data_IF_831900985475
#
_entry.id   IF_831900985475
#
_cell.length_a   1.000
_cell.length_b   1.000
_cell.length_c   1.000
_cell.angle_alpha   90.00
_cell.angle_beta   90.00
_cell.angle_gamma   90.00
#
_symmetry.space_group_name_H-M   'P 1'
#
loop_
_entity.id
_entity.type
_entity.pdbx_description
1 polymer ?
#
# COMPACT_ATOMS: atom_id res chain seq x y z
N UNK A 1 -9.69 0.25 1.78
CA UNK A 1 -9.92 -1.13 1.23
C UNK A 1 -11.30 -2.16 1.95
N UNK A 2 -11.80 -2.47 1.29
CA UNK A 2 -13.17 -3.74 2.14
C UNK A 2 -12.93 -5.06 1.66
N UNK A 3 -11.94 -5.38 2.70
CA UNK A 3 -12.06 -6.90 2.52
C UNK A 3 -12.95 -7.51 3.15
N UNK A 4 -14.11 -8.53 2.40
CA UNK A 4 -15.11 -8.81 3.19
C UNK A 4 -14.68 -10.24 3.63
N UNK A 5 -13.65 -11.00 3.12
CA UNK A 5 -12.94 -12.13 3.30
C UNK A 5 -11.43 -12.30 2.71
N UNK A 6 -10.65 -13.29 3.55
CA UNK A 6 -9.29 -14.04 2.94
C UNK A 6 -8.56 -12.06 3.30
N UNK A 7 -9.00 -12.00 5.05
CA UNK A 7 -8.26 -10.85 5.79
C UNK A 7 -7.08 -11.13 5.71
N UNK A 8 -6.73 -12.25 6.43
CA UNK A 8 -5.01 -13.12 7.27
C UNK A 8 -4.65 -13.23 5.33
N UNK A 9 -5.06 -13.60 4.16
CA UNK A 9 -4.65 -13.59 2.79
C UNK A 9 -4.07 -12.04 2.89
N UNK A 10 -4.61 -10.78 3.19
CA UNK A 10 -4.20 -9.69 2.80
C UNK A 10 -3.62 -9.43 3.35
N UNK A 11 -3.40 -9.34 4.94
CA UNK A 11 -2.45 -8.69 5.36
C UNK A 11 -1.10 -9.59 5.35
N UNK A 12 -1.21 -11.00 5.13
CA UNK A 12 -0.03 -12.03 4.66
C UNK A 12 0.61 -11.82 3.23
N UNK A 13 -0.52 -11.12 1.98
CA UNK A 13 0.71 -10.14 0.82
C UNK A 13 1.06 -9.33 1.08
N UNK A 14 0.70 -8.00 2.05
CA UNK A 14 1.37 -6.63 2.39
C UNK A 14 2.72 -7.04 2.65
N UNK A 15 2.47 -8.44 4.20
CA UNK A 15 3.86 -8.31 4.57
C UNK A 15 4.84 -8.95 3.66
N UNK A 16 4.45 -9.75 2.86
CA UNK A 16 5.16 -9.89 1.58
C UNK A 16 5.60 -9.01 0.66
N UNK A 17 5.08 -8.55 0.29
CA UNK A 17 4.96 -7.24 -0.71
C UNK A 17 5.94 -5.70 0.25
N UNK A 18 6.48 -5.94 1.52
CA UNK A 18 7.67 -5.21 2.19
C UNK A 18 8.36 -5.30 1.14
N UNK A 19 9.27 -6.10 1.26
CA UNK A 19 9.90 -6.46 0.23
C UNK A 19 10.53 -5.61 -1.14
N UNK A 20 9.67 -6.10 -2.19
CA UNK A 20 9.76 -5.10 -3.06
C UNK A 20 9.33 -3.31 -2.84
N UNK A 21 8.36 -3.28 -1.91
CA UNK A 21 8.34 -1.71 -1.50
C UNK A 21 9.43 -1.30 -0.85
N UNK A 22 10.21 -1.57 0.12
CA UNK A 22 11.47 -1.16 0.70
C UNK A 22 12.65 -1.38 -0.31
N UNK A 23 12.14 -2.39 -1.41
CA UNK A 23 13.76 -2.27 -2.45
C UNK A 23 13.64 -1.15 -3.61
N UNK A 24 12.42 -0.47 -3.35
CA UNK A 24 11.99 0.93 -4.62
C UNK A 24 13.05 2.22 -3.57
N UNK A 25 13.77 2.92 -4.03
CA UNK A 25 14.18 4.28 -3.52
C UNK A 25 12.81 5.24 -3.50
N UNK A 26 11.76 4.56 -4.35
CA UNK A 26 10.82 6.05 -4.41
C UNK A 26 9.78 5.97 -3.12
N UNK A 27 9.77 4.50 -2.62
CA UNK A 27 8.79 3.86 -1.49
C UNK A 27 9.60 3.90 -0.16
N UNK A 28 9.29 5.16 0.79
CA UNK A 28 9.75 5.47 1.88
C UNK A 28 9.62 4.98 2.99
N UNK A 29 7.99 4.89 3.33
CA UNK A 29 7.42 3.99 4.39
C UNK A 29 6.02 3.22 3.97
N UNK A 30 5.50 2.44 4.73
CA UNK A 30 4.32 2.02 4.23
C UNK A 30 3.64 1.47 6.29
N UNK A 31 2.42 1.99 5.89
CA UNK A 31 1.57 1.29 7.06
C UNK A 31 -0.04 0.49 6.40
N UNK A 32 -0.57 -0.46 7.18
CA UNK A 32 -1.60 -1.17 6.72
C UNK A 32 -2.21 -1.21 7.99
N UNK A 33 -3.22 -0.46 8.21
CA UNK A 33 -4.27 -0.55 9.69
C UNK A 33 -6.20 -0.81 9.26
N UNK A 34 -6.17 -2.08 9.99
CA UNK A 34 -7.50 -2.17 10.41
C UNK A 34 -8.39 -1.87 11.10
N UNK A 35 -9.39 -0.78 10.84
CA UNK A 35 -10.30 -0.46 11.61
C UNK A 35 -11.18 -1.73 12.43
N UNK A 36 -11.21 -0.83 13.96
CA UNK A 36 -11.15 -1.38 15.25
C UNK A 36 -12.85 -1.66 15.15
N UNK A 37 -13.97 -0.53 14.50
CA UNK A 37 -15.39 -0.77 14.66
C UNK A 37 -15.72 -1.42 13.29
N UNK A 38 -15.52 -1.68 12.38
CA UNK A 38 -15.64 -2.59 11.01
C UNK A 38 -14.37 -3.32 10.70
N UNK A 39 -14.11 -4.66 11.32
CA UNK A 39 -12.73 -5.21 10.43
C UNK A 39 -12.66 -5.69 9.42
N UNK A 40 -13.97 -5.18 8.36
CA UNK A 40 -13.99 -5.66 6.72
C UNK A 40 -13.14 -4.49 6.41
N UNK A 41 -12.73 -3.19 7.05
CA UNK A 41 -12.11 -1.98 6.65
C UNK A 41 -10.84 -1.92 6.95
N UNK A 42 -9.47 -1.69 5.80
CA UNK A 42 -8.09 -1.60 5.85
C UNK A 42 -8.44 -0.17 5.52
N UNK A 43 -7.10 0.47 5.95
CA UNK A 43 -6.40 1.80 4.89
C UNK A 43 -5.04 0.73 5.06
N UNK A 44 -4.02 1.33 3.71
CA UNK A 44 -2.93 1.11 3.47
C UNK A 44 -2.72 2.54 3.07
N UNK A 45 -1.39 2.99 3.62
CA UNK A 45 -0.90 4.48 3.35
C UNK A 45 0.83 3.86 2.96
N UNK A 46 0.94 3.95 1.53
CA UNK A 46 1.95 3.65 1.10
C UNK A 46 2.83 5.07 1.03
N UNK A 47 4.15 5.49 1.65
CA UNK A 47 4.67 7.00 1.60
C UNK A 47 5.46 7.03 0.21
N UNK A 48 5.65 7.67 -0.28
CA UNK A 48 6.62 8.22 -1.98
C UNK A 48 7.60 9.53 -1.62
N UNK A 49 8.55 9.37 -2.29
CA UNK A 49 9.07 10.85 -2.39
C UNK A 49 8.48 12.08 -2.90
N UNK A 50 7.73 11.41 -3.66
CA UNK A 50 6.21 11.94 -4.42
C UNK A 50 5.15 11.64 -5.27
N UNK A 51 4.44 12.11 -5.95
CA UNK A 51 3.50 11.30 -6.49
C UNK A 51 4.05 11.03 -7.77
N UNK A 52 4.55 11.91 -8.53
CA UNK A 52 5.36 11.53 -9.85
C UNK A 52 6.24 10.22 -9.62
N UNK A 53 7.30 10.07 -8.62
CA UNK A 53 7.97 8.96 -8.36
C UNK A 53 7.57 8.04 -8.35
N UNK A 54 6.30 7.88 -7.40
CA UNK A 54 5.05 7.33 -7.51
C UNK A 54 4.54 6.62 -8.83
N UNK A 55 4.31 7.83 -9.93
CA UNK A 55 3.35 7.21 -11.06
C UNK A 55 4.67 6.96 -11.92
N UNK A 56 5.94 7.51 -12.25
CA UNK A 56 6.49 7.05 -13.20
C UNK A 56 7.97 6.58 -12.99
N UNK A 57 8.12 6.39 -11.71
CA UNK A 57 9.47 5.61 -10.94
C UNK A 57 8.81 4.12 -10.45
N UNK A 58 8.08 3.88 -9.78
CA UNK A 58 8.06 2.52 -8.87
C UNK A 58 7.02 2.42 -9.46
N UNK A 59 6.21 2.19 -10.48
CA UNK A 59 5.23 1.83 -11.10
C UNK A 59 5.92 1.09 -12.71
N UNK A 60 6.95 2.10 -12.87
CA UNK A 60 7.04 1.42 -14.29
C UNK A 60 8.35 0.14 -13.52
N UNK A 61 8.33 0.37 -12.42
CA UNK A 61 9.76 -0.48 -11.93
C UNK A 61 9.76 -2.24 -12.22
N UNK A 62 10.87 -2.48 -12.00
CA UNK A 62 10.83 -4.37 -11.31
C UNK A 62 9.96 -4.84 -10.47
N UNK A 63 10.54 -4.14 -9.45
CA UNK A 63 9.28 -3.89 -7.87
C UNK A 63 8.15 -3.53 -8.00
N UNK A 64 7.30 -2.92 -9.10
CA UNK A 64 6.48 -3.01 -8.83
C UNK A 64 5.35 -3.92 -9.17
N UNK A 65 6.35 -5.22 -10.48
CA UNK A 65 6.13 -6.14 -10.91
C UNK A 65 5.73 -7.29 -9.84
N UNK A 66 6.64 -7.43 -9.17
CA UNK A 66 6.75 -8.14 -7.54
C UNK A 66 5.69 -7.81 -6.36
N UNK A 67 5.46 -6.72 -6.24
CA UNK A 67 4.43 -5.83 -5.45
C UNK A 67 3.29 -5.91 -5.99
N UNK A 68 3.23 -5.90 -7.36
CA UNK A 68 1.73 -6.30 -8.02
C UNK A 68 1.40 -7.79 -8.36
N UNK A 69 2.27 -8.46 -8.47
CA UNK A 69 1.73 -10.00 -8.23
C UNK A 69 0.84 -10.80 -7.02
N UNK A 70 1.43 -9.82 -6.01
CA UNK A 70 1.65 -10.46 -4.71
C UNK A 70 -0.19 -9.47 -3.85
N UNK A 71 -0.68 -7.86 -4.40
CA UNK A 71 -1.67 -7.47 -4.04
C UNK A 71 -2.31 -7.74 -5.24
N UNK A 72 -2.63 -7.62 -6.52
CA UNK A 72 -3.55 -8.00 -7.33
C UNK A 72 -4.72 -8.82 -7.46
N UNK A 73 -4.72 -10.01 -6.59
CA UNK A 73 -5.68 -10.56 -5.91
C UNK A 73 -7.06 -9.12 -5.36
N UNK A 74 -6.58 -8.41 -4.57
CA UNK A 74 -7.36 -7.85 -3.84
C UNK A 74 -7.64 -6.56 -4.62
N UNK A 75 -7.67 -6.34 -5.97
CA UNK A 75 -7.50 -4.75 -6.73
C UNK A 75 -8.81 -4.91 -6.41
N UNK A 76 -10.13 -5.39 -6.81
CA UNK A 76 -11.53 -5.09 -6.85
C UNK A 76 -12.15 -4.78 -5.33
N UNK A 77 -11.07 -4.80 -4.63
CA UNK A 77 -12.02 -4.40 -3.24
C UNK A 77 -11.45 -2.82 -2.71
N UNK A 78 -10.54 -2.04 -3.41
CA UNK A 78 -10.01 -0.98 -3.58
C UNK A 78 -11.41 0.10 -3.34
N UNK A 79 -11.65 0.74 -2.34
CA UNK A 79 -12.24 1.66 -2.65
C UNK A 79 -12.29 2.89 -2.86
N UNK A 80 -10.85 2.99 -2.88
CA UNK A 80 -10.61 4.57 -3.13
C UNK A 80 -8.44 4.26 -3.43
N UNK A 81 -8.42 5.07 -4.10
CA UNK A 81 -7.17 5.24 -4.72
C UNK A 81 -6.45 6.35 -4.67
N UNK A 82 -5.73 7.46 -3.96
CA UNK A 82 -5.21 8.78 -4.28
C UNK A 82 -3.86 9.23 -3.53
N UNK A 83 -3.80 10.19 -4.16
CA UNK A 83 -2.40 10.89 -3.18
C UNK A 83 -2.85 11.61 -2.39
N UNK A 84 -2.20 12.22 -1.83
CA UNK A 84 -2.10 12.96 -0.49
C UNK A 84 -1.15 13.31 -0.30
N UNK A 85 -0.91 14.36 0.40
CA UNK A 85 -0.15 15.61 0.83
C UNK A 85 0.31 15.65 2.26
N UNK A 86 0.70 15.55 2.98
CA UNK A 86 0.83 15.45 4.62
C UNK A 86 1.47 16.82 4.79
N UNK A 87 0.09 17.93 5.07
CA UNK A 87 0.64 18.76 5.87
C UNK A 87 1.25 18.91 7.06
N UNK A 88 0.97 18.21 7.99
CA UNK A 88 1.14 18.05 9.79
C UNK A 88 1.69 16.49 9.78
N UNK A 89 2.61 16.48 10.87
CA UNK A 89 3.68 15.11 11.17
C UNK A 89 3.75 15.57 12.87
N UNK A 90 3.49 14.38 13.42
CA UNK A 90 3.51 14.11 14.97
C UNK A 90 5.02 14.80 15.12
N UNK A 91 5.54 15.22 16.15
CA UNK A 91 6.90 15.73 16.69
C UNK A 91 7.84 14.12 16.73
N UNK A 92 8.80 13.40 16.76
CA UNK A 92 9.20 12.17 16.95
C UNK A 92 9.40 12.35 18.60
#
# INVERSE_FOLDING_TARGET
MRIRAGADDFVAAYDAARAPLMASPHCTSFDLSRCVEDPTQFILRLEWTSAEDHMKGFRDSPEFREFFALVKPFYDDIQEMRHYEQLLEAAP
#
